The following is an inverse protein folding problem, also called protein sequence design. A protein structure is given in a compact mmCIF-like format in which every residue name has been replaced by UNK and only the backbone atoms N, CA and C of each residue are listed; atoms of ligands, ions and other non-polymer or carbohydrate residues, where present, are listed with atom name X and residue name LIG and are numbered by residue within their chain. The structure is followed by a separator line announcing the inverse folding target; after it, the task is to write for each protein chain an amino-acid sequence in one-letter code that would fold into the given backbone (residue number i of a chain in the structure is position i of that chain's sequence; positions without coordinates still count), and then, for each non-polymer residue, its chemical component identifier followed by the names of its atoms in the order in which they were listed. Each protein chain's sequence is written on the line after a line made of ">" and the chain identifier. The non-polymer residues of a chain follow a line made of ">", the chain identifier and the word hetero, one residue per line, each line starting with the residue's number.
data_IF_232772779614
#
_entry.id   IF_232772779614
#
_cell.length_a   1.000
_cell.length_b   1.000
_cell.length_c   1.000
_cell.angle_alpha   90.00
_cell.angle_beta   90.00
_cell.angle_gamma   90.00
#
_symmetry.space_group_name_H-M   'P 1'
#
loop_
_entity.id
_entity.type
_entity.pdbx_description
1 polymer ?
#
# COMPACT_ATOMS: atom_id res chain seq x y z
N UNK A 1 -5.29 -6.15 -29.76
CA UNK A 1 -4.41 -5.66 -29.94
C UNK A 1 -4.16 -4.81 -27.84
N UNK A 2 -3.10 -5.06 -27.21
CA UNK A 2 -3.04 -4.52 -25.60
C UNK A 2 -2.95 -2.87 -25.38
N UNK A 3 -3.85 -2.78 -24.78
CA UNK A 3 -3.69 -1.01 -24.33
C UNK A 3 -3.09 -0.09 -23.28
N UNK A 4 -1.93 -0.44 -23.89
CA UNK A 4 -0.56 0.42 -22.53
C UNK A 4 -1.51 1.68 -22.03
N UNK A 5 -2.18 2.52 -22.74
CA UNK A 5 -2.98 3.82 -22.28
C UNK A 5 -4.20 3.40 -20.87
N UNK A 6 -4.72 1.87 -21.32
CA UNK A 6 -6.09 1.84 -20.46
C UNK A 6 -5.31 1.36 -19.02
N UNK A 7 -4.50 -0.06 -19.33
CA UNK A 7 -3.68 0.14 -18.37
C UNK A 7 -2.80 0.45 -17.36
N UNK A 8 -1.70 1.34 -18.30
CA UNK A 8 -1.04 2.55 -17.62
C UNK A 8 -2.11 3.28 -16.09
N UNK A 9 -3.35 3.74 -16.86
CA UNK A 9 -3.94 4.68 -16.56
C UNK A 9 -4.71 4.19 -15.09
N UNK A 10 -4.87 2.79 -15.60
CA UNK A 10 -5.48 2.10 -14.58
C UNK A 10 -4.70 1.61 -12.95
N UNK A 11 -3.46 1.44 -13.85
CA UNK A 11 -1.93 1.07 -13.04
C UNK A 11 -2.18 2.56 -11.92
N UNK A 12 -1.67 3.69 -12.51
CA UNK A 12 -1.14 4.92 -11.47
C UNK A 12 -2.33 5.91 -11.02
N UNK A 13 -3.72 5.39 -11.82
CA UNK A 13 -5.29 5.78 -10.57
C UNK A 13 -5.28 4.97 -9.77
N UNK A 14 -4.97 3.83 -9.28
CA UNK A 14 -5.11 2.93 -8.33
C UNK A 14 -3.89 3.16 -7.48
N UNK A 15 -2.77 3.11 -8.33
CA UNK A 15 -1.37 3.47 -7.45
C UNK A 15 -1.33 4.72 -6.52
N UNK A 16 -2.06 5.95 -7.14
CA UNK A 16 -1.99 7.27 -6.40
C UNK A 16 -3.03 7.43 -5.24
N UNK A 17 -4.19 6.35 -5.24
CA UNK A 17 -5.32 6.86 -4.57
C UNK A 17 -4.71 6.63 -3.25
N UNK A 18 -5.38 7.06 -2.45
CA UNK A 18 -5.12 7.35 -1.01
C UNK A 18 -5.67 5.61 -0.36
N UNK A 19 -4.68 4.69 0.40
CA UNK A 19 -4.55 3.69 0.79
C UNK A 19 -3.19 3.65 1.94
N UNK A 20 -3.60 2.21 2.86
CA UNK A 20 -2.77 1.88 3.59
C UNK A 20 -1.24 1.84 3.62
N UNK A 21 -0.79 1.85 2.50
CA UNK A 21 0.64 2.04 1.75
C UNK A 21 0.71 3.55 1.93
N UNK A 22 -0.02 4.29 0.93
CA UNK A 22 0.29 5.50 1.09
C UNK A 22 0.05 6.58 2.09
N UNK A 23 -0.98 6.31 2.64
CA UNK A 23 -0.73 6.96 4.20
C UNK A 23 0.11 6.84 5.37
N UNK A 24 0.07 5.52 5.34
CA UNK A 24 1.65 5.20 6.72
C UNK A 24 2.80 5.87 5.77
N UNK A 25 3.54 5.87 4.07
CA UNK A 25 4.35 6.62 3.98
C UNK A 25 4.38 7.53 4.43
N UNK A 26 3.49 8.75 3.92
CA UNK A 26 2.89 10.37 4.25
C UNK A 26 3.43 9.97 5.71
N UNK A 27 2.71 9.34 6.66
CA UNK A 27 2.70 9.35 7.99
C UNK A 27 4.13 9.60 8.58
N UNK A 28 4.51 8.37 8.31
CA UNK A 28 5.97 8.02 8.62
C UNK A 28 7.30 8.88 8.29
N UNK A 29 6.65 9.56 7.23
CA UNK A 29 8.34 10.54 6.14
C UNK A 29 7.96 11.85 7.09
N UNK A 30 6.00 12.19 7.47
CA UNK A 30 5.96 13.57 7.95
C UNK A 30 6.53 13.62 9.22
N UNK A 31 6.63 12.50 10.12
CA UNK A 31 7.39 12.03 11.69
C UNK A 31 8.99 12.22 11.27
N UNK A 32 9.31 11.17 10.84
CA UNK A 32 11.04 11.13 11.28
C UNK A 32 11.53 11.51 9.59
N UNK A 33 10.94 12.06 8.69
CA UNK A 33 11.81 12.67 7.51
C UNK A 33 11.37 11.48 6.74
N UNK A 34 12.10 11.65 5.51
CA UNK A 34 12.26 10.79 3.73
C UNK A 34 13.39 10.04 4.37
N UNK A 35 14.61 9.87 4.85
CA UNK A 35 15.72 9.22 4.59
C UNK A 35 14.92 8.05 5.59
N UNK A 36 14.77 8.40 6.95
CA UNK A 36 14.30 7.38 7.92
C UNK A 36 12.72 6.51 7.52
N UNK A 37 12.45 7.30 6.88
CA UNK A 37 10.88 6.78 6.65
C UNK A 37 11.49 5.97 5.17
N UNK A 38 12.39 5.87 4.35
CA UNK A 38 12.43 4.83 3.17
C UNK A 38 12.26 3.64 3.37
N UNK A 39 13.36 3.26 4.81
CA UNK A 39 13.14 1.26 4.81
C UNK A 39 11.68 0.85 5.41
N UNK A 40 11.34 1.53 5.54
CA UNK A 40 9.50 1.34 5.49
C UNK A 40 8.87 0.88 4.05
N UNK A 41 8.74 1.97 2.68
CA UNK A 41 8.76 1.95 1.98
C UNK A 41 9.52 1.12 1.09
N UNK A 42 10.91 0.51 0.93
CA UNK A 42 11.10 -0.75 0.56
C UNK A 42 10.26 -2.15 0.98
N UNK A 43 10.62 -2.20 2.14
CA UNK A 43 9.43 -3.04 2.69
C UNK A 43 8.22 -3.13 2.07
N UNK A 44 7.56 -1.85 1.72
CA UNK A 44 6.49 -2.13 0.77
C UNK A 44 6.71 -2.91 -0.24
N UNK A 45 7.86 -2.77 -0.91
CA UNK A 45 8.20 -2.78 -2.08
C UNK A 45 8.52 -3.90 -2.30
N UNK A 46 9.29 -4.72 -1.58
CA UNK A 46 9.59 -6.21 -1.46
C UNK A 46 8.06 -6.95 -1.37
N UNK A 47 7.48 -6.64 -0.05
CA UNK A 47 6.52 -7.37 0.12
C UNK A 47 5.23 -7.22 -1.06
N UNK A 48 5.23 -6.29 -1.42
CA UNK A 48 4.22 -5.68 -3.10
C UNK A 48 4.72 -6.82 -3.69
N UNK A 49 6.01 -6.80 -4.06
CA UNK A 49 6.49 -7.63 -5.27
C UNK A 49 6.28 -9.03 -5.26
N UNK A 50 6.23 -9.65 -3.91
CA UNK A 50 6.17 -10.83 -3.48
C UNK A 50 4.48 -11.16 -3.44
N UNK A 51 3.66 -10.61 -3.23
CA UNK A 51 2.02 -10.37 -3.52
C UNK A 51 1.90 -10.45 -4.39
N UNK A 52 2.27 -10.04 -5.26
CA UNK A 52 2.09 -9.55 -7.02
C UNK A 52 2.52 -10.70 -8.24
N UNK A 53 3.53 -11.23 -7.33
CA UNK A 53 4.03 -12.85 -7.92
C UNK A 53 3.80 -13.92 -7.97
N UNK A 54 2.69 -13.96 -6.27
CA UNK A 54 1.87 -14.88 -5.99
C UNK A 54 0.66 -14.84 -6.68
N UNK A 55 0.10 -13.67 -6.73
CA UNK A 55 -1.33 -13.28 -7.20
C UNK A 55 -1.21 -14.20 -8.75
N UNK A 56 -0.07 -13.64 -9.47
CA UNK A 56 0.35 -13.83 -10.99
C UNK A 56 0.38 -15.29 -11.03
N UNK A 57 0.78 -15.69 -10.45
CA UNK A 57 1.48 -17.41 -10.35
C UNK A 57 -0.06 -18.55 -9.97
N UNK A 58 -0.98 -17.67 -9.04
CA UNK A 58 -2.10 -18.47 -8.50
C UNK A 58 -3.32 -17.52 -9.19
N UNK A 59 -3.34 -16.59 -10.41
CA UNK A 59 -4.92 -16.06 -10.91
C UNK A 59 -5.75 -17.01 -11.10
N UNK A 60 -5.52 -17.98 -11.86
CA UNK A 60 -6.76 -19.09 -12.07
C UNK A 60 -6.95 -19.54 -10.77
N UNK A 61 -6.10 -19.69 -9.92
CA UNK A 61 -6.55 -20.29 -8.67
C UNK A 61 -7.17 -19.87 -7.50
N UNK A 62 -6.52 -18.40 -7.41
CA UNK A 62 -6.56 -17.20 -6.94
C UNK A 62 -8.19 -16.90 -7.39
N UNK A 63 -8.90 -16.75 -8.52
CA UNK A 63 -10.11 -16.40 -9.23
C UNK A 63 -11.23 -17.02 -8.82
N UNK A 64 -10.82 -18.54 -8.22
CA UNK A 64 -11.77 -19.71 -7.76
C UNK A 64 -11.47 -19.17 -6.02
N UNK A 65 -10.68 -19.17 -5.89
CA UNK A 65 -10.53 -18.99 -3.88
C UNK A 65 -10.83 -18.01 -3.69
N UNK A 66 -10.31 -16.83 -4.02
CA UNK A 66 -10.65 -15.03 -3.94
C UNK A 66 -12.45 -15.53 -3.39
N UNK A 67 -13.16 -15.33 -4.19
CA UNK A 67 -14.66 -15.60 -3.69
C UNK A 67 -14.83 -15.63 -2.19
N UNK A 68 -13.99 -16.88 -1.84
CA UNK A 68 -14.28 -17.46 -0.58
C UNK A 68 -13.73 -17.34 0.60
N UNK A 69 -12.48 -16.68 0.08
CA UNK A 69 -11.54 -16.06 1.27
C UNK A 69 -11.61 -14.54 1.35
N UNK A 70 -12.43 -13.47 0.48
CA UNK A 70 -12.26 -12.15 0.27
C UNK A 70 -12.84 -11.53 1.70
N UNK A 71 -14.21 -12.25 2.30
CA UNK A 71 -14.65 -11.85 3.55
C UNK A 71 -13.50 -11.74 4.35
N UNK A 72 -12.90 -12.66 4.61
CA UNK A 72 -11.65 -13.18 5.89
C UNK A 72 -10.31 -11.86 5.92
N UNK A 73 -10.44 -11.77 4.49
CA UNK A 73 -9.34 -11.16 4.07
C UNK A 73 -9.51 -9.35 3.94
N UNK A 74 -10.79 -8.78 3.77
CA UNK A 74 -11.10 -7.85 3.85
C UNK A 74 -11.53 -7.64 5.93
N UNK A 75 -12.04 -8.69 6.51
CA UNK A 75 -12.14 -8.07 7.83
C UNK A 75 -10.94 -8.25 8.57
N UNK A 76 -9.30 -9.39 8.22
CA UNK A 76 -8.46 -9.29 8.85
C UNK A 76 -7.74 -7.83 8.32
N UNK A 77 -7.42 -7.20 7.17
CA UNK A 77 -7.31 -5.82 6.47
C UNK A 77 -7.94 -4.81 7.12
N UNK A 78 -9.22 -4.91 7.43
CA UNK A 78 -9.80 -3.50 8.11
C UNK A 78 -9.52 -3.92 9.73
N UNK A 79 -9.36 -5.09 10.13
CA UNK A 79 -8.87 -5.17 11.41
C UNK A 79 -7.25 -4.22 11.33
N UNK A 80 -6.21 -4.43 11.15
CA UNK A 80 -5.25 -4.23 10.44
C UNK A 80 -4.76 -2.53 10.52
N UNK A 81 -5.82 -2.13 9.26
CA UNK A 81 -6.32 -0.46 9.37
C UNK A 81 -6.60 0.07 10.41
N UNK A 82 -7.69 -0.67 11.35
CA UNK A 82 -7.81 0.06 12.68
C UNK A 82 -6.50 0.25 13.73
N UNK A 83 -6.27 -0.52 13.33
CA UNK A 83 -5.27 -0.94 14.84
C UNK A 83 -3.77 0.04 14.35
N UNK A 84 -3.91 0.61 12.73
CA UNK A 84 -2.74 1.38 12.04
C UNK A 84 -3.23 2.54 12.74
N UNK A 85 -4.55 3.05 12.30
CA UNK A 85 -5.03 4.46 12.63
C UNK A 85 -4.60 4.99 14.40
N UNK A 86 -5.68 3.53 15.51
CA UNK A 86 -5.08 4.05 16.66
C UNK A 86 -3.63 3.90 17.15
N UNK A 87 -2.84 3.31 15.99
CA UNK A 87 -0.87 3.64 17.27
C UNK A 87 -0.55 4.63 16.58
N UNK A 88 -1.97 5.48 14.79
CA UNK A 88 -1.12 6.73 14.61
C UNK A 88 -1.60 8.10 15.38
N UNK A 89 -3.19 7.48 15.65
CA UNK A 89 -3.85 8.66 16.96
C UNK A 89 -2.66 9.17 18.04
N UNK A 90 -2.83 8.10 18.85
CA UNK A 90 -1.66 7.49 19.87
C UNK A 90 -0.32 8.22 19.87
N UNK A 91 0.29 8.56 18.40
CA UNK A 91 1.54 8.79 18.09
C UNK A 91 1.73 9.85 19.14
N UNK A 92 3.05 9.78 20.05
CA UNK A 92 3.38 11.31 20.58
C UNK A 92 3.57 12.78 19.22
N UNK A 93 3.72 13.74 19.79
CA UNK A 93 4.76 14.48 18.91
C UNK A 93 5.74 14.67 18.66
N UNK A 94 6.10 14.73 17.29
CA UNK A 94 7.87 14.32 16.86
C UNK A 94 8.66 15.04 17.95
N UNK A 95 8.50 15.78 18.70
CA UNK A 95 9.85 16.05 19.55
C UNK A 95 10.32 15.08 20.73
N UNK A 96 9.10 14.12 20.63
CA UNK A 96 9.45 12.96 22.05
C UNK A 96 9.84 12.07 21.21
N UNK A 97 9.04 11.56 20.27
CA UNK A 97 9.66 10.49 19.10
C UNK A 97 11.03 9.70 18.60
N UNK A 98 11.87 10.79 19.12
CA UNK A 98 13.62 10.43 18.27
C UNK A 98 14.03 9.18 18.44
N UNK A 99 13.68 8.39 19.84
CA UNK A 99 14.41 7.01 20.44
C UNK A 99 13.49 5.87 19.74
N UNK A 100 12.12 5.61 19.35
CA UNK A 100 11.34 4.53 19.40
C UNK A 100 11.78 4.00 17.70
N UNK A 101 12.24 3.50 17.37
CA UNK A 101 12.28 2.86 16.33
C UNK A 101 11.54 1.74 15.92
N UNK A 102 10.53 1.43 16.45
CA UNK A 102 9.40 0.56 16.19
C UNK A 102 8.27 0.07 15.26
N UNK A 103 7.75 1.41 14.90
CA UNK A 103 6.61 0.90 13.90
C UNK A 103 6.77 2.05 12.04
N UNK A 104 7.89 2.28 11.78
CA UNK A 104 8.13 2.82 10.47
C UNK A 104 9.65 1.99 10.01
N UNK A 105 9.69 0.90 10.49
CA UNK A 105 10.66 -0.40 9.49
C UNK A 105 10.27 -1.03 8.71
N UNK A 106 11.25 -1.24 7.40
CA UNK A 106 10.96 -2.34 6.57
C UNK A 106 10.31 -3.73 6.96
N UNK A 107 10.08 -4.02 8.01
CA UNK A 107 9.27 -5.02 8.52
C UNK A 107 7.60 -4.77 8.80
N UNK A 108 7.54 -3.60 8.90
CA UNK A 108 6.24 -3.28 9.40
C UNK A 108 5.58 -2.86 7.91
N UNK A 109 6.38 -2.22 6.72
CA UNK A 109 5.81 -2.24 5.17
C UNK A 109 5.66 -3.39 4.46
N UNK A 110 6.78 -3.99 4.68
CA UNK A 110 6.45 -5.76 4.27
C UNK A 110 5.34 -6.47 5.04
N UNK A 111 4.86 -6.66 6.04
CA UNK A 111 3.77 -7.29 6.43
C UNK A 111 2.84 -6.59 6.18
N UNK A 112 2.66 -5.13 6.07
CA UNK A 112 1.37 -4.64 5.64
C UNK A 112 0.97 -4.74 4.33
N UNK A 113 1.73 -5.64 3.64
CA UNK A 113 1.16 -6.17 1.89
C UNK A 113 0.50 -7.10 1.90
N UNK A 114 0.59 -8.51 2.84
CA UNK A 114 -0.16 -9.48 2.96
C UNK A 114 -1.45 -9.22 3.64
N UNK A 115 -1.86 -8.31 4.19
CA UNK A 115 -2.87 -7.94 4.74
C UNK A 115 -3.79 -6.95 4.64
N UNK A 116 -3.22 -6.09 3.18
CA UNK A 116 -3.73 -4.98 2.55
C UNK A 116 -4.70 -5.84 1.26
N UNK A 117 -5.80 -5.47 1.39
CA UNK A 117 -6.75 -5.70 0.14
C UNK A 117 -6.35 -5.30 -1.09
N UNK A 118 -6.35 -3.91 -0.68
CA UNK A 118 -6.16 -3.03 -1.91
C UNK A 118 -4.95 -3.65 -3.01
N UNK A 119 -4.25 -4.45 -2.50
CA UNK A 119 -3.28 -5.04 -3.05
C UNK A 119 -3.40 -6.15 -4.07
N UNK A 120 -4.06 -7.13 -3.49
CA UNK A 120 -4.85 -8.19 -4.00
C UNK A 120 -5.90 -8.09 -5.20
N UNK A 121 -6.56 -6.76 -4.95
CA UNK A 121 -7.61 -6.08 -5.80
C UNK A 121 -6.94 -5.89 -6.62
N UNK A 122 -5.87 -4.70 -6.90
CA UNK A 122 -4.75 -4.77 -7.71
C UNK A 122 -4.70 -4.92 -8.59
N UNK A 123 -3.80 -6.07 -8.00
CA UNK A 123 -3.23 -7.44 -8.82
C UNK A 123 -3.78 -8.23 -9.92
N UNK A 124 -5.02 -8.31 -9.43
CA UNK A 124 -6.69 -9.30 -9.58
C UNK A 124 -6.94 -8.85 -10.63
N UNK A 125 -7.53 -7.39 -11.11
CA UNK A 125 -7.47 -6.26 -11.69
C UNK A 125 -6.85 -6.28 -12.89
N UNK A 126 -5.35 -6.08 -12.34
CA UNK A 126 -4.49 -5.14 -13.76
C UNK A 126 -4.63 -7.49 -13.72
N UNK A 127 -4.23 -7.87 -13.78
CA UNK A 127 -4.07 -9.65 -14.29
C UNK A 127 -4.82 -9.76 -15.42
N UNK A 128 -6.12 -9.94 -14.53
CA UNK A 128 -7.30 -10.58 -15.14
C UNK A 128 -8.26 -9.40 -16.70
N UNK A 129 -8.18 -7.96 -16.19
CA UNK A 129 -8.90 -7.25 -17.15
C UNK A 129 -7.99 -6.64 -18.08
N UNK A 130 -6.15 -6.65 -18.14
CA UNK A 130 -5.59 -6.36 -18.85
C UNK A 130 -4.35 -6.96 -19.31
N UNK A 131 -3.99 -7.38 -18.60
CA UNK A 131 -2.41 -9.07 -18.90
C UNK A 131 -2.99 -10.40 -19.28
N UNK A 132 -3.23 -10.83 -18.73
CA UNK A 132 -3.96 -12.09 -19.13
C UNK A 132 -4.61 -12.54 -20.28
N UNK A 133 -5.45 -11.72 -21.00
CA UNK A 133 -5.98 -11.53 -22.20
C UNK A 133 -4.96 -11.76 -23.28
N UNK A 134 -4.01 -11.41 -23.22
CA UNK A 134 -2.98 -10.47 -24.29
C UNK A 134 -1.40 -11.91 -23.97
N UNK A 135 -1.67 -12.08 -22.62
CA UNK A 135 -0.17 -12.72 -22.30
C UNK A 135 -0.16 -14.23 -21.86
N UNK A 136 -1.29 -14.59 -21.63
CA UNK A 136 -1.97 -16.02 -21.45
C UNK A 136 -0.57 -17.18 -21.77
N UNK A 137 -0.03 -17.74 -21.01
CA UNK A 137 1.24 -18.51 -20.71
C UNK A 137 2.70 -18.05 -21.19
N UNK A 138 2.43 -17.02 -21.31
CA UNK A 138 3.74 -16.25 -21.22
C UNK A 138 4.20 -15.68 -19.93
N UNK A 139 4.83 -16.78 -19.23
CA UNK A 139 5.24 -16.61 -18.15
C UNK A 139 6.48 -15.22 -17.90
N UNK A 140 7.69 -14.96 -18.79
CA UNK A 140 8.67 -13.95 -18.93
C UNK A 140 7.71 -12.56 -18.62
N UNK A 141 6.95 -12.58 -19.21
CA UNK A 141 5.97 -11.35 -19.52
C UNK A 141 4.61 -11.14 -18.77
N UNK A 142 4.16 -12.15 -17.63
CA UNK A 142 4.06 -12.05 -17.04
C UNK A 142 4.21 -11.71 -15.93
N UNK A 143 5.56 -12.10 -15.23
CA UNK A 143 6.43 -11.65 -14.52
C UNK A 143 7.27 -9.99 -14.20
N UNK A 144 6.90 -9.83 -15.22
CA UNK A 144 7.62 -8.36 -16.26
C UNK A 144 6.42 -7.60 -15.14
N UNK A 145 4.73 -7.77 -16.03
CA UNK A 145 4.12 -7.19 -15.93
C UNK A 145 3.96 -7.03 -13.73
N UNK A 146 4.11 -7.97 -13.06
CA UNK A 146 4.11 -8.18 -12.06
C UNK A 146 4.74 -7.10 -11.46
N UNK A 147 5.81 -7.55 -11.79
CA UNK A 147 7.22 -6.15 -11.10
C UNK A 147 6.46 -4.57 -11.56
N UNK A 148 6.40 -4.41 -12.53
CA UNK A 148 5.92 -3.42 -13.21
C UNK A 148 5.04 -2.75 -12.20
N UNK A 149 4.36 -3.39 -12.01
CA UNK A 149 3.34 -3.12 -11.12
C UNK A 149 3.44 -2.55 -9.94
N UNK A 150 4.25 -3.56 -9.33
CA UNK A 150 4.47 -3.23 -7.90
C UNK A 150 5.60 -2.28 -7.70
N UNK A 151 6.65 -1.93 -9.26
CA UNK A 151 7.48 -0.80 -9.06
C UNK A 151 6.18 0.72 -9.31
N UNK A 152 5.57 0.60 -10.14
CA UNK A 152 4.59 1.57 -10.18
C UNK A 152 3.67 1.96 -8.98
N UNK A 153 3.50 1.30 -8.11
CA UNK A 153 3.26 1.27 -6.53
C UNK A 153 3.78 1.72 -5.47
N UNK A 154 5.34 1.23 -5.73
CA UNK A 154 6.71 1.67 -4.87
C UNK A 154 6.93 3.07 -5.15
N UNK A 155 6.81 3.76 -6.57
CA UNK A 155 7.17 4.84 -6.70
C UNK A 155 6.35 6.21 -5.94
N UNK A 156 4.60 5.42 -5.88
CA UNK A 156 3.51 6.24 -5.61
C UNK A 156 3.93 6.46 -3.80
N UNK A 157 4.39 5.25 -3.31
CA UNK A 157 4.61 5.41 -2.14
C UNK A 157 5.67 6.46 -1.80
N UNK A 158 6.71 6.02 -2.40
CA UNK A 158 7.81 7.35 -2.36
C UNK A 158 7.30 8.91 -2.48
N UNK A 159 6.33 9.16 -3.57
CA UNK A 159 5.81 10.53 -3.59
C UNK A 159 5.23 11.22 -2.45
N UNK A 160 4.28 9.90 -1.95
CA UNK A 160 3.21 9.93 -0.48
C UNK A 160 4.65 10.45 0.17
N UNK A 161 5.56 9.99 0.59
CA UNK A 161 6.30 10.05 1.36
C UNK A 161 7.23 11.19 0.96
N UNK A 162 7.63 11.42 0.34
CA UNK A 162 8.22 13.25 -0.65
C UNK A 162 7.60 14.18 0.10
N UNK A 163 5.92 13.72 -0.31
CA UNK A 163 5.11 15.23 0.04
C UNK A 163 5.08 15.19 1.69
N UNK A 164 5.00 13.84 2.45
CA UNK A 164 4.88 14.05 3.73
C UNK A 164 6.07 14.27 4.83
N UNK A 165 7.36 14.03 4.11
CA UNK A 165 8.34 15.03 4.41
C UNK A 165 8.73 16.09 4.24
N UNK A 166 8.11 16.69 3.19
CA UNK A 166 8.22 18.36 2.53
C UNK A 166 7.35 18.83 3.83
N UNK A 167 6.25 18.58 4.17
CA UNK A 167 5.54 19.05 5.15
C UNK A 167 5.06 18.60 6.71
N UNK A 168 7.08 18.09 7.10
CA UNK A 168 7.71 17.73 8.09
C UNK A 168 7.25 19.37 9.36
N UNK A 169 7.47 20.08 8.55
CA UNK A 169 7.33 20.86 9.53
C UNK A 169 5.48 21.50 10.15
N UNK A 170 4.69 21.72 9.21
CA UNK A 170 3.14 21.72 9.44
C UNK A 170 2.90 20.58 10.22
N UNK A 171 3.41 19.34 9.68
CA UNK A 171 3.25 18.27 10.84
C UNK A 171 3.25 18.18 12.12
N UNK A 172 4.57 18.47 12.34
CA UNK A 172 5.22 18.84 13.66
C UNK A 172 4.62 20.11 14.42
N UNK A 173 3.80 21.08 13.90
CA UNK A 173 3.47 21.98 14.63
C UNK A 173 2.21 21.86 14.84
N UNK A 174 1.58 21.42 14.17
CA UNK A 174 0.09 20.17 14.29
C UNK A 174 -0.41 19.24 14.54
N UNK A 175 1.05 18.65 15.20
CA UNK A 175 0.95 17.11 15.23
C UNK A 175 -0.58 16.58 15.85
N UNK A 176 -0.91 16.66 16.84
CA UNK A 176 -2.27 16.22 17.00
C UNK A 176 -3.27 15.85 16.18
N UNK A 177 -3.55 16.89 15.23
CA UNK A 177 -4.60 17.70 14.20
C UNK A 177 -4.13 16.66 13.16
N UNK A 178 -2.89 16.70 12.98
CA UNK A 178 -2.23 15.62 11.66
C UNK A 178 -2.81 14.24 11.72
N UNK A 179 -1.88 13.81 13.43
CA UNK A 179 -2.19 12.39 13.83
C UNK A 179 -3.80 12.13 13.76
N UNK A 180 -4.64 12.98 14.17
CA UNK A 180 -6.34 12.39 13.60
C UNK A 180 -6.61 12.58 12.47
N UNK A 181 -6.56 13.47 11.70
CA UNK A 181 -6.62 13.29 10.16
C UNK A 181 -6.20 11.80 9.35
N UNK A 182 -5.33 11.78 9.79
CA UNK A 182 -4.90 10.60 9.26
C UNK A 182 -5.12 9.24 9.86
N UNK A 183 -5.32 9.21 11.53
CA UNK A 183 -5.98 8.30 11.55
C UNK A 183 -7.89 8.08 11.28
N UNK A 184 -7.79 8.99 10.89
CA UNK A 184 -9.71 9.11 10.37
C UNK A 184 -9.52 8.93 8.82
N UNK A 185 -8.70 9.20 8.27
CA UNK A 185 -8.25 8.46 6.48
C UNK A 185 -8.31 7.15 6.70
N UNK A 186 -7.33 6.08 7.79
CA UNK A 186 -7.35 5.17 7.68
C UNK A 186 -8.21 4.38 8.23
N UNK A 187 -9.39 4.65 8.85
CA UNK A 187 -10.35 4.22 9.48
C UNK A 187 -11.59 4.27 8.24
N UNK A 188 -11.25 5.49 7.59
CA UNK A 188 -12.18 5.78 6.36
C UNK A 188 -11.92 4.23 5.04
N UNK A 189 -10.28 4.07 5.25
CA UNK A 189 -9.94 3.22 4.37
C UNK A 189 -10.65 1.67 4.79
N UNK A 190 -10.68 1.56 6.20
CA UNK A 190 -11.24 0.20 6.54
C UNK A 190 -12.75 0.01 6.52
N UNK A 191 -13.21 1.16 6.11
CA UNK A 191 -14.93 0.84 6.49
C UNK A 191 -14.66 1.10 4.45
N UNK A 192 -14.44 1.32 3.68
CA UNK A 192 -14.36 1.58 2.06
C UNK A 192 -14.20 0.14 1.60
N UNK A 193 -13.64 -0.70 2.53
CA UNK A 193 -13.48 -2.11 1.98
C UNK A 193 -14.75 -3.08 1.52
N UNK A 194 -15.65 -2.47 2.51
CA UNK A 194 -17.24 -2.94 2.02
C UNK A 194 -17.97 -2.40 1.33
N UNK A 195 -17.82 -1.49 1.30
CA UNK A 195 -18.19 -0.31 0.13
C UNK A 195 -18.23 -1.08 -1.34
#
# INVERSE_FOLDING_TARGET
>A
MFSWLDFLSYAVVTAVTPGPNNLMSLSNAGRLGFRRAFPFNLGIWAGFSIVMLLCTFFCGALSDLIPKVKTPMLIAGAAYMLYLAWGTFKSPPLTEAAGEGGKGGFGSGFILQFVNAKVYIYCIVSMEAYILPYYQGDWPALTLFALLLAFIGFLFTLCWSAFGSAFKLLFSRYARVTNTVMALLLVYCAVSLFL
#
